data_IF_044628805991
#
_entry.id   IF_044628805991
#
_cell.length_a   1.000
_cell.length_b   1.000
_cell.length_c   1.000
_cell.angle_alpha   90.00
_cell.angle_beta   90.00
_cell.angle_gamma   90.00
#
_symmetry.space_group_name_H-M   'P 1'
#
loop_
_entity.id
_entity.type
_entity.pdbx_description
1 polymer ?
#
# COMPACT_ATOMS: atom_id res chain seq x y z
N UNK A 1 -34.49 3.25 -21.13
CA UNK A 1 -35.18 3.21 -19.86
C UNK A 1 -36.09 1.67 -19.03
N UNK A 2 -36.00 1.27 -20.32
CA UNK A 2 -36.71 -0.23 -20.13
C UNK A 2 -36.13 -1.03 -19.63
N UNK A 3 -34.58 -1.04 -20.00
CA UNK A 3 -33.08 -1.86 -19.97
C UNK A 3 -32.95 -1.59 -18.67
N UNK A 4 -32.61 -0.38 -18.33
CA UNK A 4 -32.00 0.20 -16.97
C UNK A 4 -32.68 -0.56 -15.55
N UNK A 5 -34.19 -0.62 -15.36
CA UNK A 5 -34.45 -1.04 -14.66
C UNK A 5 -34.14 -2.68 -14.38
N UNK A 6 -33.95 -3.33 -15.63
CA UNK A 6 -33.98 -4.94 -15.63
C UNK A 6 -32.24 -5.21 -14.98
N UNK A 7 -31.46 -4.36 -15.07
CA UNK A 7 -29.98 -4.06 -14.85
C UNK A 7 -30.16 -4.23 -13.03
N UNK A 8 -30.91 -3.11 -12.53
CA UNK A 8 -30.73 -3.25 -11.40
C UNK A 8 -31.50 -4.13 -10.43
N UNK A 9 -32.37 -4.85 -11.32
CA UNK A 9 -33.15 -6.43 -10.36
C UNK A 9 -32.31 -7.08 -10.45
N UNK A 10 -31.58 -7.01 -11.21
CA UNK A 10 -30.73 -8.30 -11.43
C UNK A 10 -29.38 -8.17 -10.54
N UNK A 11 -28.85 -7.07 -10.40
CA UNK A 11 -28.03 -6.83 -9.02
C UNK A 11 -28.74 -7.13 -7.93
N UNK A 12 -29.69 -6.60 -7.60
CA UNK A 12 -30.23 -6.95 -6.63
C UNK A 12 -30.45 -8.63 -5.91
N UNK A 13 -30.69 -9.23 -7.11
CA UNK A 13 -31.27 -10.80 -6.67
C UNK A 13 -30.12 -11.32 -6.77
N UNK A 14 -28.45 -10.84 -7.05
CA UNK A 14 -27.92 -11.67 -6.92
C UNK A 14 -26.93 -11.24 -5.43
N UNK A 15 -27.39 -10.20 -4.83
CA UNK A 15 -26.42 -10.03 -3.61
C UNK A 15 -27.48 -10.98 -2.82
N UNK A 16 -29.08 -11.10 -3.00
CA UNK A 16 -29.41 -12.23 -1.65
C UNK A 16 -29.50 -13.45 -1.63
N UNK A 17 -29.03 -14.33 -2.87
CA UNK A 17 -28.50 -15.49 -2.81
C UNK A 17 -27.30 -15.98 -2.65
N UNK A 18 -26.36 -14.80 -2.19
CA UNK A 18 -25.11 -15.35 -1.71
C UNK A 18 -25.06 -16.08 -0.11
N UNK A 19 -26.04 -15.35 0.44
CA UNK A 19 -26.38 -15.53 2.08
C UNK A 19 -27.25 -17.15 2.26
N UNK A 20 -27.48 -17.80 1.29
CA UNK A 20 -28.49 -19.11 1.74
C UNK A 20 -27.27 -20.39 1.90
N UNK A 21 -26.03 -20.48 1.37
CA UNK A 21 -25.38 -21.73 1.22
C UNK A 21 -24.43 -21.88 2.29
N UNK A 22 -24.01 -21.58 3.55
CA UNK A 22 -23.24 -22.53 4.61
C UNK A 22 -24.54 -23.07 5.63
N UNK A 23 -24.83 -24.00 5.49
CA UNK A 23 -25.44 -25.23 6.57
C UNK A 23 -24.54 -26.27 7.10
N UNK A 24 -23.56 -25.88 8.17
CA UNK A 24 -23.18 -26.85 8.01
C UNK A 24 -23.66 -28.41 8.48
N UNK A 25 -22.72 -29.26 7.62
CA UNK A 25 -23.09 -30.92 7.85
C UNK A 25 -21.32 -31.31 8.37
N UNK A 26 -21.64 -31.53 9.81
CA UNK A 26 -20.78 -32.77 10.08
C UNK A 26 -20.90 -34.17 10.11
N UNK A 27 -20.11 -35.33 9.75
CA UNK A 27 -20.24 -36.57 9.73
C UNK A 27 -18.96 -37.03 9.39
N UNK A 28 -18.33 -37.48 10.78
CA UNK A 28 -17.61 -38.68 11.52
C UNK A 28 -16.53 -39.35 10.36
N UNK A 29 -15.69 -39.52 11.25
CA UNK A 29 -14.39 -39.95 11.48
C UNK A 29 -14.38 -41.31 10.13
N UNK A 30 -13.11 -41.75 10.03
CA UNK A 30 -12.22 -42.97 9.56
C UNK A 30 -10.76 -42.90 10.15
N UNK A 31 -10.02 -43.56 10.72
CA UNK A 31 -8.77 -43.86 11.09
C UNK A 31 -7.88 -44.27 9.77
N UNK A 32 -6.65 -43.69 9.77
CA UNK A 32 -5.54 -44.14 8.54
C UNK A 32 -4.17 -44.51 9.31
N UNK A 33 -3.64 -45.59 9.75
CA UNK A 33 -2.48 -45.87 10.49
C UNK A 33 -1.16 -45.24 9.70
N UNK A 34 -0.13 -44.63 10.42
CA UNK A 34 0.86 -44.36 10.14
C UNK A 34 2.08 -45.49 9.60
N UNK A 35 3.23 -45.38 8.41
CA UNK A 35 4.16 -46.44 8.82
C UNK A 35 5.09 -45.49 8.02
N UNK A 36 5.66 -45.49 8.67
CA UNK A 36 7.30 -45.10 8.76
C UNK A 36 8.02 -45.74 7.71
N UNK A 37 8.88 -45.58 7.10
CA UNK A 37 9.85 -45.95 6.35
C UNK A 37 11.03 -45.07 6.39
N UNK A 38 12.11 -45.41 7.00
CA UNK A 38 13.45 -44.86 7.42
C UNK A 38 14.25 -44.82 5.51
N UNK A 39 14.80 -43.66 4.65
CA UNK A 39 15.81 -43.94 3.73
C UNK A 39 16.88 -42.86 3.86
N UNK A 40 17.44 -43.70 5.25
CA UNK A 40 19.27 -43.02 4.71
C UNK A 40 19.83 -42.46 3.33
N UNK A 41 20.35 -41.83 2.78
CA UNK A 41 21.60 -41.96 1.89
C UNK A 41 23.03 -40.69 2.30
N UNK A 42 23.61 -41.39 2.24
CA UNK A 42 24.96 -40.72 2.42
C UNK A 42 25.34 -39.65 1.34
N UNK A 43 26.06 -38.71 1.46
CA UNK A 43 26.60 -37.63 0.70
C UNK A 43 28.19 -37.73 1.52
N UNK A 44 28.95 -38.37 0.84
CA UNK A 44 30.63 -38.01 0.89
C UNK A 44 31.11 -36.89 0.33
N UNK A 45 31.63 -36.19 1.85
CA UNK A 45 32.54 -35.38 1.74
C UNK A 45 33.78 -35.11 0.00
N UNK A 46 34.01 -34.38 -0.64
CA UNK A 46 34.94 -34.12 -0.91
C UNK A 46 35.41 -32.83 -0.88
N UNK A 47 36.90 -32.95 0.15
CA UNK A 47 37.79 -31.84 0.11
C UNK A 47 38.37 -30.95 -1.11
N UNK A 48 38.47 -29.62 -1.30
CA UNK A 48 38.89 -28.96 -2.10
C UNK A 48 40.07 -28.14 -1.25
N UNK A 49 41.37 -28.78 -1.65
CA UNK A 49 42.76 -27.89 -1.46
C UNK A 49 42.81 -26.46 -1.61
N UNK A 50 43.42 -25.43 -0.29
CA UNK A 50 43.27 -24.08 -0.48
C UNK A 50 44.51 -23.67 -0.85
N UNK A 51 45.03 -23.04 -2.11
CA UNK A 51 46.30 -22.83 -2.62
C UNK A 51 46.56 -21.38 -2.05
N UNK A 52 47.92 -21.12 -0.79
CA UNK A 52 47.85 -19.88 -0.44
C UNK A 52 49.14 -19.71 -1.51
N UNK A 53 48.97 -18.17 -2.15
CA UNK A 53 49.95 -17.53 -2.25
C UNK A 53 50.17 -16.44 -1.45
N UNK A 54 51.85 -16.66 -1.56
CA UNK A 54 53.30 -15.81 -0.50
C UNK A 54 52.75 -14.76 -1.62
N UNK A 55 53.12 -13.18 -0.83
CA UNK A 55 53.55 -12.23 -1.16
C UNK A 55 54.15 -11.66 -0.58
N UNK A 56 55.93 -11.31 -1.11
CA UNK A 56 56.78 -11.11 -0.59
C UNK A 56 56.88 -9.98 0.37
N UNK A 57 57.69 -8.94 0.56
CA UNK A 57 57.20 -8.14 1.43
C UNK A 57 59.26 -7.65 0.85
N UNK A 58 58.96 -6.31 0.02
CA UNK A 58 59.87 -5.70 -0.16
C UNK A 58 60.62 -4.92 0.81
N UNK A 59 61.59 -5.01 1.51
CA UNK A 59 62.82 -4.20 2.42
C UNK A 59 63.25 -2.77 1.77
N UNK A 60 62.89 -1.84 2.14
CA UNK A 60 63.38 -0.72 1.93
C UNK A 60 64.23 -0.30 2.93
N UNK A 61 65.33 0.20 3.25
CA UNK A 61 66.51 0.65 3.48
C UNK A 61 66.58 1.93 3.95
N UNK A 62 66.89 2.57 5.36
CA UNK A 62 66.81 3.78 5.45
C UNK A 62 68.06 4.83 4.81
N UNK A 63 67.66 5.84 4.20
CA UNK A 63 68.44 6.92 3.80
C UNK A 63 68.62 8.26 5.34
N UNK A 64 69.65 8.11 5.67
CA UNK A 64 70.73 8.66 6.75
C UNK A 64 70.63 10.72 6.45
N UNK A 65 70.56 11.55 7.30
CA UNK A 65 70.68 12.60 7.60
C UNK A 65 71.31 14.18 6.38
N UNK A 66 70.11 15.07 6.78
CA UNK A 66 70.85 16.33 6.26
C UNK A 66 70.04 17.93 7.47
N UNK A 67 71.16 17.99 8.38
CA UNK A 67 71.02 19.59 8.33
C UNK A 67 70.12 20.23 8.80
N UNK A 68 70.45 20.84 10.19
CA UNK A 68 69.34 21.95 10.67
C UNK A 68 69.60 22.95 10.25
N UNK A 69 68.54 23.61 10.03
CA UNK A 69 68.24 25.49 9.88
C UNK A 69 67.43 25.75 10.53
N UNK A 70 67.39 26.22 11.47
CA UNK A 70 66.15 26.71 12.59
C UNK A 70 66.02 28.33 12.19
N UNK A 71 64.72 28.82 11.86
CA UNK A 71 64.45 30.08 11.31
C UNK A 71 63.02 29.96 12.03
N UNK A 72 63.05 30.66 13.27
CA UNK A 72 61.71 31.08 13.89
C UNK A 72 60.94 31.41 12.93
N UNK A 73 60.24 31.49 12.24
CA UNK A 73 59.03 32.24 11.70
C UNK A 73 57.84 32.05 13.15
N UNK A 74 57.44 33.03 13.92
CA UNK A 74 56.37 33.23 14.55
C UNK A 74 54.87 33.14 13.51
N UNK A 75 54.90 32.30 13.11
CA UNK A 75 53.10 32.64 12.28
C UNK A 75 52.35 32.78 12.88
N UNK A 76 51.53 33.62 13.99
CA UNK A 76 50.07 33.40 14.78
C UNK A 76 48.94 33.03 13.73
N UNK A 77 48.90 32.23 13.89
CA UNK A 77 47.53 31.38 13.30
C UNK A 77 46.53 31.95 13.95
N UNK A 78 46.04 32.75 13.35
CA UNK A 78 44.82 33.01 13.65
C UNK A 78 44.14 31.63 13.90
N UNK A 79 43.35 31.17 14.72
CA UNK A 79 42.31 30.48 14.57
C UNK A 79 40.84 30.94 13.46
N UNK A 80 40.44 31.08 11.92
CA UNK A 80 39.45 31.37 12.09
C UNK A 80 38.49 29.96 12.37
N UNK A 81 37.37 30.73 13.22
CA UNK A 81 35.97 30.17 14.21
C UNK A 81 35.28 29.63 12.29
N UNK A 82 35.85 28.29 12.01
CA UNK A 82 34.52 27.67 11.27
C UNK A 82 33.14 27.84 11.89
N UNK A 83 32.17 28.65 10.86
CA UNK A 83 30.95 29.02 11.81
C UNK A 83 30.78 26.98 11.27
N UNK A 84 29.69 26.63 12.22
CA UNK A 84 29.17 25.26 11.81
C UNK A 84 28.15 25.22 10.66
N UNK A 85 28.72 23.95 9.94
CA UNK A 85 28.42 23.98 8.67
C UNK A 85 26.59 23.18 8.94
N UNK A 86 25.57 24.29 9.02
CA UNK A 86 24.40 23.93 9.03
C UNK A 86 24.28 22.79 8.15
N UNK A 87 24.03 21.43 8.57
CA UNK A 87 23.78 20.43 7.51
C UNK A 87 22.11 20.97 7.60
N UNK A 88 20.92 21.74 6.54
CA UNK A 88 19.61 21.44 6.36
C UNK A 88 19.47 19.66 6.37
N UNK A 89 18.03 19.48 7.05
CA UNK A 89 18.10 17.92 6.95
C UNK A 89 17.43 17.47 5.80
N UNK A 90 17.97 16.21 5.52
CA UNK A 90 16.78 15.60 4.11
C UNK A 90 15.36 15.10 4.33
N UNK A 91 14.50 15.75 3.78
CA UNK A 91 12.99 16.10 3.78
C UNK A 91 12.62 14.92 2.32
N UNK A 92 11.93 14.06 2.70
CA UNK A 92 11.02 13.22 1.28
C UNK A 92 9.30 13.57 1.68
N UNK A 93 8.03 14.27 1.37
CA UNK A 93 7.03 14.13 1.38
C UNK A 93 6.50 13.06 0.86
N UNK A 94 5.75 12.13 1.55
CA UNK A 94 4.78 11.24 1.53
C UNK A 94 3.34 10.96 1.32
N UNK A 95 2.61 10.59 0.55
CA UNK A 95 1.28 10.29 0.35
C UNK A 95 0.80 8.80 0.38
N UNK A 96 -0.36 8.31 1.22
CA UNK A 96 -0.72 7.16 0.79
C UNK A 96 -2.16 6.89 0.65
N UNK A 97 -2.68 6.53 -0.18
CA UNK A 97 -4.34 6.33 -0.51
C UNK A 97 -4.65 4.64 -0.16
N UNK A 98 -6.01 5.00 0.07
CA UNK A 98 -6.80 3.48 0.70
C UNK A 98 -6.70 2.47 -0.99
N UNK A 99 -7.60 2.02 -0.96
CA UNK A 99 -8.23 0.94 -1.76
C UNK A 99 -8.87 1.27 -2.37
N UNK A 100 -8.24 0.86 -3.88
CA UNK A 100 -9.19 1.28 -5.28
C UNK A 100 -9.47 0.13 -6.05
N UNK A 101 -10.99 0.08 -5.82
CA UNK A 101 -11.91 -0.50 -6.45
C UNK A 101 -12.69 -0.62 -7.71
N UNK A 102 -12.13 -1.35 -8.36
CA UNK A 102 -12.83 -0.71 -9.79
C UNK A 102 -14.34 -1.64 -9.89
N UNK A 103 -15.45 -1.75 -9.61
CA UNK A 103 -16.17 -2.17 -10.06
C UNK A 103 -16.95 -1.36 -11.24
N UNK A 104 -17.64 -2.32 -11.90
CA UNK A 104 -18.53 -2.15 -13.33
C UNK A 104 -18.90 -0.95 -13.30
N UNK A 105 -19.53 -0.20 -12.73
CA UNK A 105 -19.75 1.22 -13.36
C UNK A 105 -18.74 2.02 -13.17
N UNK A 106 -17.98 2.06 -12.75
CA UNK A 106 -16.34 2.83 -12.47
C UNK A 106 -16.05 2.42 -14.10
N UNK A 107 -15.80 1.17 -14.61
CA UNK A 107 -15.19 1.50 -15.88
C UNK A 107 -16.13 1.42 -17.35
N UNK A 108 -17.40 1.53 -16.91
CA UNK A 108 -18.69 2.20 -17.65
C UNK A 108 -18.76 3.43 -17.98
N UNK A 109 -18.12 4.19 -16.58
CA UNK A 109 -18.16 5.76 -16.93
C UNK A 109 -16.83 6.13 -17.24
N UNK A 110 -15.39 5.71 -17.49
CA UNK A 110 -14.13 5.37 -18.67
C UNK A 110 -14.93 5.23 -19.56
N UNK A 111 -15.12 4.01 -20.08
CA UNK A 111 -15.56 3.94 -21.45
C UNK A 111 -16.69 5.14 -21.77
N UNK A 112 -17.48 5.80 -21.29
CA UNK A 112 -18.37 6.71 -21.82
C UNK A 112 -17.35 8.24 -21.59
N UNK A 113 -16.70 8.43 -20.93
CA UNK A 113 -15.64 9.65 -20.53
C UNK A 113 -14.87 9.32 -22.31
N UNK A 114 -14.20 8.36 -22.39
CA UNK A 114 -13.03 8.06 -23.50
C UNK A 114 -13.75 8.56 -25.04
N UNK A 115 -15.13 8.00 -25.09
CA UNK A 115 -15.98 8.03 -26.17
C UNK A 115 -16.14 9.61 -26.65
N UNK A 116 -16.59 10.44 -25.03
CA UNK A 116 -17.25 11.82 -25.67
C UNK A 116 -15.83 12.74 -25.77
N UNK A 117 -14.57 12.25 -25.60
CA UNK A 117 -13.55 13.21 -25.89
C UNK A 117 -12.92 12.64 -27.07
N UNK A 118 -13.28 11.31 -27.57
CA UNK A 118 -13.23 11.27 -28.78
C UNK A 118 -11.36 10.88 -28.92
N UNK A 119 -10.99 10.41 -28.11
CA UNK A 119 -9.48 10.18 -27.83
C UNK A 119 -8.72 9.08 -28.73
N UNK A 120 -10.24 7.78 -29.38
CA UNK A 120 -9.92 6.96 -30.13
C UNK A 120 -9.16 5.57 -28.63
N UNK A 121 -9.24 5.96 -27.24
CA UNK A 121 -9.00 4.67 -26.45
C UNK A 121 -10.37 4.28 -26.02
N UNK A 122 -10.30 2.96 -25.23
CA UNK A 122 -11.77 2.30 -24.71
C UNK A 122 -12.00 2.82 -23.56
N UNK A 123 -11.18 3.18 -22.83
CA UNK A 123 -11.26 3.74 -21.41
C UNK A 123 -10.69 5.05 -21.35
N UNK A 124 -11.49 5.74 -20.68
CA UNK A 124 -10.20 7.27 -19.68
C UNK A 124 -11.30 7.29 -18.20
N UNK A 125 -10.14 7.07 -16.97
CA UNK A 125 -10.01 7.26 -15.96
C UNK A 125 -9.90 8.64 -15.65
N UNK A 126 -9.24 9.95 -16.30
CA UNK A 126 -9.09 11.36 -15.96
C UNK A 126 -9.72 11.56 -14.91
N UNK A 127 -11.60 11.30 -15.58
CA UNK A 127 -12.75 12.01 -14.25
C UNK A 127 -12.49 11.70 -13.10
N UNK A 128 -11.26 10.43 -12.83
CA UNK A 128 -11.91 10.13 -10.95
C UNK A 128 -11.14 10.89 -10.36
N UNK A 129 -9.77 11.68 -10.60
CA UNK A 129 -9.26 12.31 -10.08
C UNK A 129 -8.76 13.69 -10.26
N UNK A 130 -9.62 14.68 -11.04
CA UNK A 130 -9.31 15.36 -11.42
C UNK A 130 -9.27 16.80 -10.28
N UNK A 131 -9.55 16.67 -9.07
CA UNK A 131 -9.78 17.43 -7.70
C UNK A 131 -9.05 17.04 -6.82
N UNK A 132 -7.66 15.85 -7.49
CA UNK A 132 -6.41 15.76 -5.99
C UNK A 132 -5.77 15.17 -7.03
N UNK A 133 -5.80 15.30 -8.46
CA UNK A 133 -4.48 14.94 -9.12
C UNK A 133 -3.17 15.91 -8.77
N UNK A 134 -3.47 17.26 -8.75
CA UNK A 134 -2.35 18.42 -8.71
C UNK A 134 -1.97 18.15 -7.32
N UNK A 135 -2.87 18.23 -5.86
CA UNK A 135 -2.18 17.66 -4.93
C UNK A 135 -1.26 16.21 -4.23
N UNK A 136 -2.00 15.25 -5.09
CA UNK A 136 -1.04 13.98 -5.18
C UNK A 136 0.37 14.09 -6.29
N UNK A 137 0.52 14.93 -7.30
CA UNK A 137 1.77 14.71 -7.65
C UNK A 137 2.75 16.12 -6.83
N UNK A 138 2.10 16.95 -5.98
CA UNK A 138 2.76 17.83 -5.81
C UNK A 138 3.81 16.87 -4.42
N UNK A 139 3.62 16.02 -4.12
CA UNK A 139 4.26 14.91 -2.94
C UNK A 139 5.50 14.39 -3.79
N UNK A 140 6.78 13.91 -2.87
CA UNK A 140 7.70 13.25 -4.08
C UNK A 140 7.79 12.00 -4.00
N UNK A 141 6.92 11.33 -3.02
CA UNK A 141 6.12 9.84 -3.40
C UNK A 141 5.60 9.53 -2.50
N UNK A 142 4.10 8.85 -3.99
CA UNK A 142 2.59 8.71 -3.62
C UNK A 142 2.50 7.58 -3.49
N UNK A 143 1.46 6.71 -2.89
CA UNK A 143 1.07 5.08 -2.62
C UNK A 143 -0.07 4.89 -3.14
N UNK A 144 -0.29 3.91 -3.67
CA UNK A 144 -1.86 3.21 -3.95
C UNK A 144 -2.06 2.03 -3.48
N UNK A 145 -2.98 1.59 -2.99
CA UNK A 145 -3.35 0.13 -2.68
C UNK A 145 -4.45 -0.46 -4.09
N UNK A 146 -3.99 -0.63 -5.04
CA UNK A 146 -4.48 -1.38 -6.31
C UNK A 146 -5.01 -2.98 -5.89
N UNK A 147 -6.41 -2.68 -5.70
CA UNK A 147 -7.16 -3.88 -5.25
C UNK A 147 -7.33 -4.98 -6.04
N UNK A 148 -7.59 -4.36 -7.43
CA UNK A 148 -8.04 -4.59 -8.45
C UNK A 148 -7.28 -5.20 -9.24
N UNK A 149 -7.06 -6.84 -10.17
CA UNK A 149 -6.15 -6.91 -10.86
C UNK A 149 -6.57 -6.33 -12.23
N UNK A 150 -5.42 -6.46 -13.10
CA UNK A 150 -4.73 -5.48 -14.47
C UNK A 150 -4.47 -6.70 -15.51
N UNK A 151 -4.81 -7.78 -15.53
CA UNK A 151 -4.26 -9.47 -16.19
C UNK A 151 -4.47 -8.69 -18.00
N UNK A 152 -5.59 -7.86 -18.07
CA UNK A 152 -5.60 -7.59 -19.73
C UNK A 152 -7.00 -8.12 -20.01
N UNK A 153 -7.44 -7.48 -21.27
CA UNK A 153 -8.18 -7.94 -22.05
C UNK A 153 -8.68 -8.91 -22.80
N UNK A 154 -7.58 -9.68 -22.80
CA UNK A 154 -7.71 -11.49 -23.26
C UNK A 154 -8.21 -12.38 -22.05
N UNK A 155 -7.83 -11.91 -21.19
CA UNK A 155 -8.61 -12.38 -19.23
C UNK A 155 -10.56 -11.96 -19.25
N UNK A 156 -10.57 -11.39 -20.20
CA UNK A 156 -12.26 -10.43 -19.74
C UNK A 156 -12.00 -9.74 -18.87
N UNK A 157 -12.52 -8.33 -18.72
CA UNK A 157 -13.19 -7.43 -18.09
C UNK A 157 -14.19 -7.75 -17.34
N UNK A 158 -14.04 -7.61 -15.59
CA UNK A 158 -15.10 -8.55 -14.65
C UNK A 158 -14.58 -7.78 -13.22
N UNK A 159 -16.45 -7.15 -12.68
CA UNK A 159 -15.71 -6.77 -11.60
C UNK A 159 -15.88 -7.95 -10.38
N UNK A 160 -16.95 -7.53 -8.97
CA UNK A 160 -17.26 -8.18 -8.09
C UNK A 160 -18.14 -9.48 -8.17
N UNK A 161 -17.59 -10.92 -7.78
CA UNK A 161 -16.86 -11.31 -6.66
C UNK A 161 -14.89 -11.47 -7.38
N UNK A 162 -15.02 -11.08 -8.99
CA UNK A 162 -13.37 -11.54 -9.61
C UNK A 162 -13.12 -10.19 -10.38
N UNK A 163 -12.26 -9.51 -9.78
CA UNK A 163 -11.85 -8.71 -10.51
C UNK A 163 -10.73 -9.05 -11.70
N UNK A 164 -11.05 -8.36 -12.79
CA UNK A 164 -9.97 -7.73 -13.88
C UNK A 164 -10.42 -6.64 -14.28
N UNK A 165 -9.58 -5.42 -14.40
CA UNK A 165 -9.87 -3.91 -14.97
C UNK A 165 -8.86 -3.47 -16.02
N UNK A 166 -9.36 -2.72 -16.85
CA UNK A 166 -9.00 -2.28 -17.86
C UNK A 166 -7.45 -1.35 -17.19
N UNK A 167 -6.44 -1.63 -18.16
CA UNK A 167 -5.02 -1.32 -17.78
C UNK A 167 -4.88 0.25 -18.30
N UNK A 168 -5.79 1.09 -18.75
CA UNK A 168 -5.83 2.17 -18.67
C UNK A 168 -5.98 2.90 -17.42
N UNK A 169 -6.36 2.22 -16.43
CA UNK A 169 -6.60 3.19 -15.49
C UNK A 169 -5.39 3.04 -14.75
N UNK A 170 -4.23 1.81 -15.05
CA UNK A 170 -2.32 2.31 -14.56
C UNK A 170 -2.15 3.38 -15.20
N UNK A 171 -2.60 3.73 -16.52
CA UNK A 171 -1.76 4.59 -17.02
C UNK A 171 -2.47 6.52 -16.45
N UNK A 172 -3.90 6.15 -16.04
CA UNK A 172 -4.01 7.15 -15.37
C UNK A 172 -3.21 7.22 -13.85
N UNK A 173 -3.60 6.41 -12.76
CA UNK A 173 -2.34 6.62 -11.84
C UNK A 173 -0.94 6.81 -11.66
N UNK A 174 -0.24 6.91 -12.87
CA UNK A 174 1.34 7.35 -13.65
C UNK A 174 0.74 8.52 -13.34
N UNK A 175 -0.05 9.17 -14.33
CA UNK A 175 -0.18 10.54 -14.37
C UNK A 175 -0.54 11.32 -13.66
N UNK A 176 -1.37 10.79 -12.76
CA UNK A 176 -2.04 11.50 -11.57
C UNK A 176 -0.44 11.45 -10.46
N UNK A 177 0.76 10.88 -10.59
CA UNK A 177 1.62 10.76 -9.62
C UNK A 177 1.85 10.23 -8.53
N UNK A 178 1.22 8.85 -8.65
CA UNK A 178 1.27 7.76 -8.06
C UNK A 178 2.99 6.90 -8.19
N UNK A 179 3.89 7.12 -7.46
CA UNK A 179 5.07 6.25 -7.40
C UNK A 179 4.98 4.54 -7.42
N UNK A 180 4.26 3.98 -6.00
CA UNK A 180 3.86 3.11 -5.31
C UNK A 180 3.06 2.20 -5.44
N UNK A 181 2.79 0.98 -6.30
CA UNK A 181 1.22 0.44 -6.46
C UNK A 181 1.52 -0.90 -5.71
N UNK A 182 0.62 -0.75 -4.50
CA UNK A 182 -0.01 -2.28 -4.13
C UNK A 182 -0.66 -3.21 -4.76
N UNK A 183 -0.12 -4.53 -5.38
CA UNK A 183 -1.17 -5.63 -5.29
C UNK A 183 -1.39 -6.56 -4.61
N UNK A 184 -0.77 -6.79 -3.05
CA UNK A 184 -0.98 -7.52 -1.95
C UNK A 184 -2.03 -7.23 -1.68
N UNK A 185 -3.38 -8.19 -1.71
CA UNK A 185 -4.49 -8.23 -1.68
C UNK A 185 -5.63 -9.34 -1.22
N UNK A 186 -6.67 -9.44 -1.09
CA UNK A 186 -7.56 -10.64 -1.35
C UNK A 186 -7.91 -10.71 -2.68
N UNK A 187 -7.50 -10.09 -3.61
CA UNK A 187 -8.36 -10.37 -5.04
C UNK A 187 -7.21 -10.62 -5.73
N UNK A 188 -5.87 -11.28 -5.64
CA UNK A 188 -4.51 -11.26 -6.21
C UNK A 188 -4.89 -12.83 -6.74
N UNK A 189 -5.47 -13.28 -6.41
CA UNK A 189 -5.71 -14.68 -7.23
C UNK A 189 -7.04 -14.85 -8.00
N UNK A 190 -7.52 -13.61 -8.67
CA UNK A 190 -9.02 -13.39 -8.73
C UNK A 190 -9.02 -14.32 -10.36
N UNK A 191 -8.15 -13.82 -11.38
CA UNK A 191 -7.71 -14.25 -12.11
C UNK A 191 -6.83 -15.34 -12.16
N UNK A 192 -6.81 -16.47 -11.60
CA UNK A 192 -5.61 -17.34 -11.12
C UNK A 192 -4.43 -16.74 -11.64
N UNK A 193 -3.18 -17.72 -11.62
CA UNK A 193 -2.12 -17.64 -11.46
C UNK A 193 -1.72 -16.93 -12.80
N UNK A 194 -1.85 -16.97 -13.59
CA UNK A 194 -2.10 -17.02 -15.14
C UNK A 194 -2.31 -14.93 -15.62
N UNK A 195 -3.07 -14.98 -14.52
CA UNK A 195 -3.92 -13.44 -14.76
C UNK A 195 -2.76 -12.39 -13.68
N UNK A 196 -2.29 -13.13 -12.46
CA UNK A 196 -1.57 -12.69 -11.60
C UNK A 196 -0.21 -12.34 -12.57
N UNK A 197 0.33 -13.12 -13.21
CA UNK A 197 1.53 -13.08 -14.05
C UNK A 197 1.01 -11.97 -14.99
N UNK A 198 -0.04 -12.25 -15.32
CA UNK A 198 0.18 -11.00 -16.30
C UNK A 198 -0.14 -9.36 -16.18
N UNK A 199 -0.76 -9.19 -14.71
CA UNK A 199 -0.69 -7.79 -13.65
C UNK A 199 0.79 -7.85 -13.61
N UNK A 200 1.42 -8.90 -13.06
CA UNK A 200 2.78 -8.30 -12.30
C UNK A 200 3.41 -8.37 -13.87
N UNK A 201 3.89 -8.69 -14.54
CA UNK A 201 4.58 -8.51 -16.43
C UNK A 201 3.93 -6.99 -16.72
N UNK A 202 2.80 -6.49 -16.99
CA UNK A 202 2.56 -5.28 -17.22
C UNK A 202 2.98 -4.43 -16.22
N UNK A 203 2.86 -4.11 -15.09
CA UNK A 203 2.87 -3.29 -14.09
C UNK A 203 4.87 -2.81 -13.77
N UNK A 204 5.32 -4.52 -14.34
CA UNK A 204 6.60 -4.10 -14.59
C UNK A 204 7.37 -2.83 -15.73
N UNK A 205 6.42 -3.06 -16.30
CA UNK A 205 6.58 -2.01 -17.65
C UNK A 205 6.27 -0.42 -17.67
N UNK A 206 5.78 -0.30 -16.21
CA UNK A 206 4.65 1.08 -15.96
C UNK A 206 6.44 1.53 -15.31
N UNK A 207 6.38 2.83 -15.07
CA UNK A 207 7.22 3.83 -14.37
C UNK A 207 6.48 3.63 -12.64
N UNK A 208 6.51 2.96 -12.36
CA UNK A 208 5.96 2.90 -10.56
C UNK A 208 6.65 1.52 -9.70
N UNK A 209 7.49 1.77 -8.82
CA UNK A 209 7.82 0.32 -7.65
C UNK A 209 6.55 -0.01 -7.24
N UNK A 210 6.41 -1.80 -7.98
CA UNK A 210 5.71 -2.38 -7.46
C UNK A 210 5.85 -3.63 -6.20
N UNK A 211 4.78 -3.00 -5.59
CA UNK A 211 4.96 -4.65 -4.26
C UNK A 211 4.17 -5.01 -4.15
N UNK A 212 4.11 -6.19 -3.28
CA UNK A 212 2.79 -7.23 -3.29
C UNK A 212 3.01 -8.14 -4.74
N UNK A 213 3.54 -8.22 -5.50
CA UNK A 213 3.43 -9.41 -7.09
C UNK A 213 5.10 -9.43 -6.85
N UNK A 214 4.53 -10.45 -6.74
CA UNK A 214 6.58 -11.47 -6.45
C UNK A 214 6.30 -12.60 -7.86
N UNK A 215 7.55 -12.38 -8.31
CA UNK A 215 7.40 -13.55 -9.57
C UNK A 215 7.92 -14.78 -8.68
N UNK A 216 9.06 -14.97 -7.55
CA UNK A 216 9.42 -16.32 -7.05
C UNK A 216 9.90 -15.93 -5.84
N UNK A 217 11.06 -16.49 -5.28
CA UNK A 217 10.87 -16.27 -3.38
C UNK A 217 12.02 -15.40 -3.53
N UNK A 218 13.18 -15.59 -4.80
CA UNK A 218 14.33 -14.48 -4.56
C UNK A 218 13.81 -13.11 -4.62
N UNK A 219 12.97 -13.28 -5.73
CA UNK A 219 11.95 -11.34 -5.98
C UNK A 219 11.49 -10.85 -4.71
N UNK A 220 10.81 -12.14 -4.15
CA UNK A 220 9.86 -11.72 -2.76
C UNK A 220 10.76 -11.55 -1.54
N UNK A 221 12.02 -11.88 -1.61
CA UNK A 221 13.65 -11.46 -0.51
C UNK A 221 14.02 -10.15 -0.40
N UNK A 222 13.47 -9.48 -2.10
CA UNK A 222 14.19 -8.22 -2.27
C UNK A 222 13.59 -7.34 -2.02
N UNK A 223 14.31 -6.29 -0.74
CA UNK A 223 13.26 -5.50 -0.76
C UNK A 223 12.94 -4.22 -1.98
N UNK A 224 11.88 -3.55 -1.99
CA UNK A 224 11.69 -2.55 -2.98
C UNK A 224 12.12 -1.07 -2.14
N UNK A 225 13.44 -0.79 -2.54
CA UNK A 225 14.10 0.72 -2.07
C UNK A 225 13.52 1.76 -3.13
N UNK A 226 13.07 2.63 -2.31
CA UNK A 226 12.72 4.02 -3.21
C UNK A 226 13.64 4.90 -2.89
N UNK A 227 14.14 5.72 -3.43
CA UNK A 227 15.60 6.72 -2.78
C UNK A 227 14.75 8.31 -3.41
N UNK A 228 14.28 8.95 -1.79
CA UNK A 228 13.89 10.03 -2.21
C UNK A 228 14.41 11.05 -1.96
N UNK A 229 15.60 12.51 -3.02
CA UNK A 229 16.10 13.30 -1.70
C UNK A 229 17.07 13.03 -1.11
N UNK A 230 17.57 11.57 -1.43
CA UNK A 230 18.42 11.38 -0.54
C UNK A 230 18.37 10.21 0.91
N UNK A 231 17.00 10.12 0.68
CA UNK A 231 16.38 9.20 1.58
C UNK A 231 16.01 7.98 1.18
N UNK A 232 16.58 6.78 1.76
CA UNK A 232 16.20 5.16 1.20
C UNK A 232 15.14 5.14 1.69
N UNK A 233 13.81 4.06 1.57
CA UNK A 233 12.42 4.06 1.98
C UNK A 233 12.41 2.52 1.63
N UNK A 234 12.51 1.92 2.49
CA UNK A 234 11.66 0.03 2.61
C UNK A 234 10.17 0.17 2.31
N UNK A 235 10.00 -0.32 1.04
CA UNK A 235 8.53 -1.16 1.17
C UNK A 235 8.39 -2.44 0.99
N UNK A 236 7.46 -3.04 1.63
CA UNK A 236 7.33 -4.07 2.40
C UNK A 236 5.60 -4.85 2.50
N UNK A 237 5.21 -5.60 1.76
CA UNK A 237 3.83 -6.00 1.38
C UNK A 237 3.11 -6.87 2.01
N UNK A 238 2.19 -7.13 2.61
CA UNK A 238 1.27 -8.53 2.87
C UNK A 238 0.38 -8.36 2.53
N UNK A 239 -0.26 -9.71 2.86
CA UNK A 239 -1.89 -9.96 2.83
C UNK A 239 -2.71 -11.15 3.97
N UNK A 240 -3.90 -11.16 4.53
CA UNK A 240 -4.38 -11.97 5.47
C UNK A 240 -4.75 -13.05 4.16
N UNK A 241 -4.92 -13.04 3.38
CA UNK A 241 -5.48 -14.01 2.34
C UNK A 241 -6.07 -13.52 0.99
N UNK A 242 -6.44 -14.68 0.63
CA UNK A 242 -6.87 -14.49 -1.35
C UNK A 242 -8.09 -15.19 -1.51
N UNK A 243 -9.42 -14.64 -0.81
CA UNK A 243 -10.51 -15.26 -0.77
C UNK A 243 -11.12 -16.79 -0.95
N UNK A 244 -9.77 -17.48 -0.12
CA UNK A 244 -10.13 -19.02 0.06
C UNK A 244 -9.49 -19.46 -1.55
N UNK A 245 -8.72 -18.83 -2.43
CA UNK A 245 -8.04 -19.31 -3.37
C UNK A 245 -6.36 -19.55 -2.62
N UNK A 246 -5.69 -20.65 -3.69
CA UNK A 246 -4.51 -20.64 -3.32
C UNK A 246 -3.55 -20.67 -4.17
N UNK A 247 -2.27 -20.04 -4.62
CA UNK A 247 -1.31 -20.15 -5.38
C UNK A 247 -1.09 -22.16 -5.86
N UNK A 248 -1.93 -22.87 -7.32
CA UNK A 248 -1.15 -24.23 -7.06
C UNK A 248 -0.02 -24.49 -7.03
N UNK A 249 0.71 -25.63 -7.33
CA UNK A 249 1.66 -26.27 -7.27
C UNK A 249 2.24 -26.24 -8.45
N UNK A 250 3.78 -26.01 -8.44
CA UNK A 250 4.19 -25.66 -10.12
C UNK A 250 4.67 -24.03 -10.86
N UNK A 251 3.68 -23.17 -9.83
CA UNK A 251 4.14 -21.98 -9.67
C UNK A 251 4.85 -21.64 -8.89
N UNK A 252 5.84 -20.89 -9.26
CA UNK A 252 6.93 -20.08 -8.52
C UNK A 252 6.49 -18.73 -7.94
N UNK A 253 6.03 -17.93 -8.20
CA UNK A 253 4.99 -16.52 -7.72
C UNK A 253 4.44 -17.02 -6.22
N UNK A 254 4.57 -15.82 -5.38
CA UNK A 254 4.33 -15.81 -3.86
C UNK A 254 3.81 -15.26 -3.82
N UNK A 255 2.35 -15.53 -2.90
CA UNK A 255 1.68 -14.58 -1.73
C UNK A 255 2.27 -14.25 -0.70
N UNK A 256 2.11 -13.13 -0.77
CA UNK A 256 3.02 -12.78 0.82
C UNK A 256 1.92 -12.52 1.92
N UNK A 257 1.91 -13.75 2.12
CA UNK A 257 1.05 -13.91 3.60
C UNK A 257 1.69 -13.25 4.85
N UNK A 258 0.60 -12.94 5.53
CA UNK A 258 1.06 -12.77 7.07
C UNK A 258 1.24 -13.89 7.83
N UNK A 259 3.17 -13.58 7.76
CA UNK A 259 3.84 -14.71 8.39
C UNK A 259 4.97 -13.74 9.62
N UNK A 260 4.99 -13.48 10.89
CA UNK A 260 5.76 -13.45 11.91
C UNK A 260 7.10 -13.79 11.60
N UNK A 261 7.42 -14.99 11.05
CA UNK A 261 8.78 -15.44 10.78
C UNK A 261 9.13 -14.48 9.65
N UNK A 262 8.48 -14.24 8.78
CA UNK A 262 8.93 -13.78 7.21
C UNK A 262 8.89 -12.62 7.95
N UNK A 263 8.22 -12.24 8.04
CA UNK A 263 8.21 -10.35 8.66
C UNK A 263 9.40 -10.28 9.29
N UNK A 264 9.83 -10.56 10.55
CA UNK A 264 10.96 -10.22 11.08
C UNK A 264 12.06 -10.88 10.29
N UNK A 265 12.06 -11.04 9.15
CA UNK A 265 13.25 -11.39 8.27
C UNK A 265 13.88 -10.66 7.20
N UNK A 266 12.37 -10.17 6.62
CA UNK A 266 12.33 -9.22 5.74
C UNK A 266 12.29 -7.32 6.68
N UNK A 267 12.14 -7.18 7.76
CA UNK A 267 12.14 -6.09 8.29
C UNK A 267 13.53 -5.72 8.67
N UNK A 268 14.27 -6.80 9.44
CA UNK A 268 15.87 -6.82 9.40
C UNK A 268 16.40 -6.51 7.99
N UNK A 269 16.23 -7.62 7.22
CA UNK A 269 17.29 -6.83 6.55
C UNK A 269 16.55 -5.83 4.99
N UNK A 270 15.65 -5.17 5.51
CA UNK A 270 15.25 -3.85 5.46
C UNK A 270 15.82 -3.11 5.78
N UNK A 271 15.85 -2.95 6.84
CA UNK A 271 16.78 -1.62 8.02
C UNK A 271 18.16 -1.69 7.53
N UNK A 272 18.72 -3.04 7.04
CA UNK A 272 20.36 -2.49 7.27
C UNK A 272 20.41 -1.80 5.15
N UNK A 273 19.12 -1.65 4.39
CA UNK A 273 18.72 -1.03 3.51
C UNK A 273 18.90 0.21 3.19
N UNK A 274 18.04 0.69 4.30
CA UNK A 274 17.04 2.13 4.13
C UNK A 274 17.21 2.97 5.40
N UNK A 275 16.52 3.94 5.12
CA UNK A 275 16.49 5.28 6.57
C UNK A 275 14.75 4.58 6.79
N UNK A 276 14.07 4.54 6.35
CA UNK A 276 12.79 4.25 6.73
C UNK A 276 12.00 2.81 6.20
N UNK A 277 11.56 2.30 7.07
CA UNK A 277 10.17 1.15 6.39
C UNK A 277 8.94 1.56 6.18
N UNK A 278 8.61 1.22 5.44
CA UNK A 278 6.84 1.33 5.26
C UNK A 278 6.46 -0.04 4.94
N UNK A 279 5.33 -0.29 5.55
CA UNK A 279 4.54 -2.09 5.23
C UNK A 279 3.43 -1.56 4.70
N UNK A 280 2.83 -2.12 3.48
CA UNK A 280 1.24 -1.75 3.26
C UNK A 280 1.00 -3.28 3.45
N UNK A 281 0.04 -3.36 4.37
CA UNK A 281 -1.06 -4.28 5.02
C UNK A 281 -2.41 -4.52 4.75
N UNK A 282 -3.64 -5.61 3.95
CA UNK A 282 -4.42 -5.71 3.84
C UNK A 282 -5.12 -7.15 4.50
N UNK A 283 -5.24 -6.31 5.63
CA UNK A 283 -5.62 -7.52 6.78
C UNK A 283 -7.31 -6.91 7.75
N UNK A 284 -7.50 -7.56 8.92
CA UNK A 284 -8.62 -7.38 8.65
C UNK A 284 -10.02 -7.92 8.78
N UNK A 285 -11.26 -7.66 9.06
CA UNK A 285 -12.17 -7.84 8.15
C UNK A 285 -13.58 -7.00 7.36
N UNK A 286 -13.71 -7.36 6.09
CA UNK A 286 -14.48 -6.52 5.09
C UNK A 286 -15.74 -5.80 5.73
N UNK A 287 -16.40 -4.33 5.91
CA UNK A 287 -16.90 -4.01 6.13
C UNK A 287 -17.02 -4.06 7.94
N UNK A 288 -16.26 -4.74 8.60
CA UNK A 288 -16.34 -4.51 9.91
C UNK A 288 -15.35 -3.39 10.64
N UNK A 289 -15.99 -2.61 11.42
CA UNK A 289 -15.50 -1.14 12.23
C UNK A 289 -14.12 -0.97 13.20
N UNK A 290 -14.60 -2.04 14.44
CA UNK A 290 -13.77 -2.16 15.43
C UNK A 290 -12.37 -2.89 14.74
N UNK A 291 -11.36 -2.89 15.56
CA UNK A 291 -9.88 -3.76 14.87
C UNK A 291 -10.16 -5.09 15.62
N UNK A 292 -9.78 -6.18 14.81
CA UNK A 292 -9.29 -7.30 15.00
C UNK A 292 -8.16 -7.63 15.69
N UNK A 293 -8.48 -9.06 16.68
CA UNK A 293 -7.00 -9.51 17.35
C UNK A 293 -5.85 -9.79 16.12
N UNK A 294 -6.41 -10.32 14.90
CA UNK A 294 -5.53 -10.15 14.06
C UNK A 294 -4.29 -8.78 13.81
N UNK A 295 -5.32 -8.05 13.28
CA UNK A 295 -4.89 -6.45 13.39
C UNK A 295 -3.80 -5.88 14.79
N UNK A 296 -4.22 -6.20 15.32
CA UNK A 296 -3.46 -5.93 17.11
C UNK A 296 -2.71 -6.31 16.94
N UNK A 297 -2.29 -7.68 16.49
CA UNK A 297 -1.05 -8.67 17.28
C UNK A 297 -0.17 -8.26 15.96
N UNK A 298 -0.42 -7.98 14.57
CA UNK A 298 0.57 -7.88 13.70
C UNK A 298 0.83 -6.78 13.62
N UNK A 299 -0.18 -4.99 14.37
CA UNK A 299 0.76 -4.23 14.14
C UNK A 299 1.35 -3.75 15.29
N UNK A 300 1.50 -4.72 16.09
CA UNK A 300 2.71 -5.07 17.56
C UNK A 300 3.53 -5.26 16.99
N UNK A 301 3.54 -6.34 16.43
CA UNK A 301 4.95 -7.27 15.62
C UNK A 301 5.57 -6.68 14.76
N UNK A 302 5.25 -5.21 13.71
CA UNK A 302 5.65 -4.38 12.84
C UNK A 302 6.60 -3.46 14.06
N UNK A 303 5.96 -2.63 14.77
CA UNK A 303 6.30 -2.00 15.61
C UNK A 303 7.54 -3.04 16.25
N UNK A 304 7.59 -3.64 17.04
CA UNK A 304 8.65 -4.48 17.46
C UNK A 304 9.81 -5.12 16.28
N UNK A 305 9.70 -4.74 15.17
CA UNK A 305 10.41 -5.55 14.33
C UNK A 305 11.06 -3.95 13.71
N UNK A 306 10.81 -3.20 14.26
CA UNK A 306 11.06 -1.73 13.82
C UNK A 306 10.39 -0.76 12.68
N UNK A 307 9.32 -1.00 12.06
CA UNK A 307 8.51 -0.14 11.03
C UNK A 307 8.64 0.62 11.16
N UNK A 308 8.67 1.95 10.49
CA UNK A 308 8.28 2.99 10.97
C UNK A 308 6.65 3.62 10.61
N UNK A 309 6.61 3.11 9.18
CA UNK A 309 4.82 3.30 8.90
C UNK A 309 4.40 1.81 8.76
N UNK A 310 3.01 1.77 8.69
CA UNK A 310 1.87 0.80 8.64
C UNK A 310 0.92 1.41 7.84
N UNK A 311 0.47 0.95 6.59
CA UNK A 311 -0.84 1.59 5.88
C UNK A 311 -1.59 0.37 5.80
N UNK A 312 -2.92 0.26 6.09
CA UNK A 312 -3.70 -0.33 6.33
C UNK A 312 -4.60 -0.73 5.62
N UNK A 313 -5.20 -2.15 4.86
CA UNK A 313 -6.19 -1.92 4.12
C UNK A 313 -7.06 -3.19 4.04
N UNK A 314 -8.01 -3.12 3.32
CA UNK A 314 -9.51 -4.34 3.17
C UNK A 314 -10.56 -4.38 3.70
N UNK A 315 -10.56 -3.35 5.27
CA UNK A 315 -12.18 -3.19 5.99
C UNK A 315 -13.01 -2.10 5.26
N UNK A 316 -12.57 -1.87 4.08
CA UNK A 316 -13.23 -0.51 3.14
C UNK A 316 -13.81 0.51 3.61
N UNK A 317 -13.34 0.20 5.47
CA UNK A 317 -13.92 1.70 6.42
C UNK A 317 -13.02 2.37 6.88
N UNK A 318 -12.49 3.84 6.98
CA UNK A 318 -11.65 4.32 8.01
C UNK A 318 -11.70 4.14 9.16
N UNK A 319 -10.30 3.31 9.81
CA UNK A 319 -10.21 2.86 11.12
C UNK A 319 -9.08 3.29 11.42
N UNK A 320 -8.94 3.24 13.02
CA UNK A 320 -8.19 4.54 13.68
C UNK A 320 -6.27 5.09 13.17
N UNK A 321 -6.16 6.07 13.23
CA UNK A 321 -4.26 5.98 13.18
C UNK A 321 -3.97 6.83 14.94
N UNK A 322 -2.54 5.73 14.90
CA UNK A 322 -2.20 6.25 16.32
C UNK A 322 -0.76 5.38 16.47
N UNK A 323 0.17 6.23 17.11
CA UNK A 323 1.45 5.64 17.52
C UNK A 323 1.11 4.45 18.02
N UNK A 324 2.13 3.33 17.70
CA UNK A 324 2.07 1.97 18.31
C UNK A 324 3.91 2.14 19.28
N UNK A 325 3.91 1.87 19.61
CA UNK A 325 4.99 1.95 20.88
C UNK A 325 5.55 0.44 20.26
N UNK A 326 7.01 -0.03 19.88
CA UNK A 326 7.59 -0.80 19.66
C UNK A 326 8.62 -1.58 20.81
N UNK A 327 9.40 -2.13 20.39
CA UNK A 327 10.89 -2.21 21.00
C UNK A 327 11.73 -1.10 21.38
N UNK A 328 13.18 -1.10 22.32
CA UNK A 328 14.00 -0.12 22.48
C UNK A 328 13.18 1.53 22.23
N UNK A 329 12.18 1.33 22.51
CA UNK A 329 11.36 3.09 22.48
C UNK A 329 11.27 3.42 20.92
N UNK A 330 11.27 2.64 20.16
CA UNK A 330 10.91 2.94 18.74
C UNK A 330 9.49 3.14 18.50
N UNK A 331 9.01 4.00 17.76
CA UNK A 331 7.37 4.63 17.74
C UNK A 331 6.99 4.42 16.32
N UNK A 332 6.34 3.45 15.86
CA UNK A 332 5.71 3.33 14.50
C UNK A 332 3.68 4.05 14.22
N UNK A 333 4.21 4.96 13.58
CA UNK A 333 2.87 5.34 12.94
C UNK A 333 2.07 4.22 12.14
N UNK A 334 0.48 3.64 12.76
CA UNK A 334 -0.22 2.60 12.20
C UNK A 334 -1.23 3.55 11.71
N UNK A 335 -2.07 3.28 9.98
CA UNK A 335 -2.85 3.86 9.58
C UNK A 335 -3.77 2.41 10.02
N UNK A 336 -4.64 1.95 10.15
CA UNK A 336 -4.92 0.46 10.75
C UNK A 336 -5.97 0.56 9.50
N UNK A 337 -6.90 0.99 8.34
CA UNK A 337 -7.35 1.33 7.05
C UNK A 337 -7.61 2.61 6.64
N UNK A 338 -7.38 2.99 5.68
CA UNK A 338 -7.47 4.28 4.87
C UNK A 338 -8.53 3.95 3.73
N UNK A 339 -9.52 2.84 4.57
CA UNK A 339 -10.90 2.69 3.48
C UNK A 339 -10.96 2.74 2.06
N UNK A 340 -11.84 3.29 1.56
CA UNK A 340 -11.60 2.95 -0.34
C UNK A 340 -11.16 4.88 -0.72
N UNK A 341 -10.15 4.11 -1.19
CA UNK A 341 -10.01 5.89 -2.32
C UNK A 341 -11.10 5.77 -3.05
N UNK A 342 -11.61 4.54 -3.97
CA UNK A 342 -12.88 4.92 -4.91
C UNK A 342 -13.74 3.54 -5.18
N UNK A 343 -14.83 3.27 -4.96
CA UNK A 343 -15.45 2.24 -4.90
C UNK A 343 -16.93 2.45 -5.14
N UNK A 344 -17.67 1.22 -5.49
CA UNK A 344 -19.15 1.90 -5.65
C UNK A 344 -19.77 0.58 -4.54
N UNK A 345 -18.83 0.36 -3.77
CA UNK A 345 -19.64 -0.94 -2.36
C UNK A 345 -21.27 0.39 -1.81
N UNK A 346 -21.35 -0.53 -1.07
CA UNK A 346 -23.02 -0.28 -1.09
C UNK A 346 -23.54 0.79 0.28
N UNK A 347 -22.17 1.06 1.02
CA UNK A 347 -22.67 2.00 2.57
C UNK A 347 -21.91 3.37 2.00
N UNK A 348 -22.67 4.40 2.90
CA UNK A 348 -22.22 5.88 2.61
C UNK A 348 -21.05 5.47 3.23
N UNK A 349 -20.42 5.35 4.23
CA UNK A 349 -19.34 5.26 5.31
C UNK A 349 -18.16 4.24 4.08
N UNK A 350 -18.54 3.55 3.06
CA UNK A 350 -17.36 2.98 2.41
C UNK A 350 -17.00 3.70 1.13
N UNK A 351 -17.73 5.02 1.14
CA UNK A 351 -16.95 6.35 0.41
C UNK A 351 -16.33 7.22 1.00
N UNK A 352 -16.36 6.85 2.21
CA UNK A 352 -15.08 8.00 3.23
C UNK A 352 -13.96 6.90 2.50
N UNK A 353 -12.95 7.59 2.71
CA UNK A 353 -11.49 7.38 2.76
C UNK A 353 -10.48 8.14 3.31
N UNK A 354 -9.30 8.11 2.88
CA UNK A 354 -8.04 9.29 3.62
C UNK A 354 -7.00 8.77 2.87
N UNK A 355 -6.23 10.13 2.98
CA UNK A 355 -4.53 10.04 2.46
C UNK A 355 -3.88 9.56 3.72
N UNK A 356 -3.15 9.37 4.03
CA UNK A 356 -2.20 9.37 5.14
C UNK A 356 -0.86 10.25 4.48
N UNK A 357 -0.28 11.37 4.80
CA UNK A 357 0.48 12.08 4.53
C UNK A 357 1.38 12.64 5.80
N UNK A 358 2.92 12.73 5.70
CA UNK A 358 3.51 13.26 6.33
C UNK A 358 4.70 13.44 5.61
N UNK A 359 6.01 13.51 6.37
CA UNK A 359 7.11 13.95 5.79
C UNK A 359 8.39 12.53 6.64
N UNK A 360 9.21 12.05 5.85
CA UNK A 360 10.21 11.58 6.11
C UNK A 360 11.30 12.56 6.33
N UNK A 361 11.90 12.54 7.56
CA UNK A 361 13.21 13.45 7.79
C UNK A 361 14.21 12.84 8.35
N UNK A 362 15.53 13.07 8.07
CA UNK A 362 16.86 12.52 8.36
C UNK A 362 18.15 13.67 8.58
N UNK A 363 18.20 13.79 9.95
CA UNK A 363 19.08 15.21 10.12
C UNK A 363 20.16 14.48 10.98
N UNK A 364 21.43 14.09 10.45
CA UNK A 364 22.69 13.39 10.94
C UNK A 364 22.32 12.10 10.99
N UNK A 365 22.20 11.46 12.42
CA UNK A 365 21.45 10.09 12.35
C UNK A 365 20.13 10.05 13.21
N UNK A 366 19.58 11.50 13.52
CA UNK A 366 18.36 11.39 13.51
C UNK A 366 17.26 10.93 11.90
N UNK A 367 16.42 10.16 12.79
CA UNK A 367 15.44 9.87 11.25
C UNK A 367 14.23 9.86 12.25
N UNK A 368 13.00 10.76 11.85
CA UNK A 368 11.86 11.28 12.09
C UNK A 368 10.64 11.18 11.67
N UNK A 369 9.66 11.27 11.48
CA UNK A 369 8.43 11.54 10.98
C UNK A 369 7.85 12.89 11.51
N UNK A 370 7.14 13.46 10.42
CA UNK A 370 7.09 14.88 10.57
C UNK A 370 5.64 15.12 9.87
N UNK A 371 4.77 16.26 10.12
CA UNK A 371 3.24 16.87 9.57
C UNK A 371 2.61 15.81 9.10
N UNK A 372 2.68 14.34 10.60
CA UNK A 372 1.33 13.48 10.19
C UNK A 372 -0.09 14.33 10.34
N UNK A 373 -0.97 13.54 8.92
CA UNK A 373 -2.18 13.86 8.79
C UNK A 373 -3.07 12.97 7.98
N UNK A 374 -4.07 12.58 8.59
CA UNK A 374 -4.88 11.80 7.92
C UNK A 374 -5.86 12.82 6.94
N UNK A 375 -5.79 12.81 6.07
CA UNK A 375 -6.56 14.25 5.10
C UNK A 375 -7.72 13.58 4.75
N UNK A 376 -9.12 13.30 4.94
CA UNK A 376 -10.07 12.83 4.33
C UNK A 376 -10.83 12.73 3.43
N UNK A 377 -10.63 11.84 2.44
CA UNK A 377 -10.92 11.70 1.09
C UNK A 377 -12.37 11.32 1.23
N UNK A 378 -13.31 11.23 0.25
CA UNK A 378 -15.07 11.17 -0.38
C UNK A 378 -14.99 10.94 -1.81
N UNK A 379 -15.52 9.53 -1.67
CA UNK A 379 -16.03 9.32 -3.10
C UNK A 379 -17.04 9.58 -3.96
N UNK A 380 -17.39 10.25 -4.40
CA UNK A 380 -18.27 10.95 -5.04
C UNK A 380 -19.27 10.43 -6.48
N UNK A 381 -20.67 10.17 -6.53
CA UNK A 381 -20.77 10.13 -8.07
C UNK A 381 -22.58 10.00 -7.72
N UNK A 382 -23.50 10.10 -8.76
CA UNK A 382 -24.36 10.97 -8.69
C UNK A 382 -25.44 9.46 -8.62
N UNK A 383 -26.65 9.88 -8.30
CA UNK A 383 -27.85 8.57 -8.49
C UNK A 383 -27.70 7.87 -9.66
N UNK A 384 -27.52 8.14 -10.88
CA UNK A 384 -27.41 7.53 -11.78
C UNK A 384 -26.01 6.85 -12.38
N UNK A 385 -25.49 6.71 -11.30
CA UNK A 385 -24.18 5.92 -11.16
C UNK A 385 -23.17 6.73 -12.30
N UNK A 386 -23.14 7.78 -12.47
CA UNK A 386 -22.18 8.75 -13.88
C UNK A 386 -21.34 10.10 -12.88
N UNK A 387 -20.76 10.71 -13.06
CA UNK A 387 -20.26 12.30 -12.64
C UNK A 387 -19.57 11.65 -10.88
N UNK A 388 -18.65 10.69 -11.28
CA UNK A 388 -17.65 9.97 -10.35
C UNK A 388 -16.49 10.61 -10.31
N UNK A 389 -16.00 11.13 -8.93
CA UNK A 389 -14.96 12.09 -8.87
C UNK A 389 -14.26 11.91 -7.14
N UNK A 390 -13.14 11.62 -7.21
CA UNK A 390 -12.47 11.50 -5.72
C UNK A 390 -12.14 13.04 -5.49
N UNK A 391 -13.12 13.59 -4.25
CA UNK A 391 -12.49 14.70 -3.31
C UNK A 391 -12.45 15.07 -2.03
N UNK A 392 -11.79 15.86 -1.49
CA UNK A 392 -11.45 15.84 -0.41
C UNK A 392 -12.92 16.17 0.48
N UNK A 393 -12.70 15.32 1.97
CA UNK A 393 -14.66 15.27 2.46
C UNK A 393 -15.55 16.33 2.98
N UNK A 394 -14.12 17.67 3.22
CA UNK A 394 -14.22 18.69 3.56
C UNK A 394 -15.32 19.62 2.14
N UNK A 395 -15.21 19.03 1.30
CA UNK A 395 -16.02 19.56 0.10
C UNK A 395 -17.03 19.01 -0.44
N UNK A 396 -17.69 17.81 0.57
CA UNK A 396 -18.79 17.29 0.36
C UNK A 396 -19.73 17.57 0.87
N UNK A 397 -20.99 18.33 -0.33
CA UNK A 397 -21.38 19.14 0.38
C UNK A 397 -23.12 18.15 0.81
N UNK A 398 -24.14 19.18 1.16
CA UNK A 398 -25.17 18.90 1.57
C UNK A 398 -26.12 18.83 0.42
N UNK A 399 -26.19 19.23 -0.61
CA UNK A 399 -25.94 19.19 -1.95
C UNK A 399 -26.00 18.18 -2.50
N UNK A 400 -24.58 17.74 -2.49
CA UNK A 400 -23.84 16.58 -3.11
C UNK A 400 -24.53 15.20 -2.65
N UNK A 401 -24.78 15.25 -1.04
CA UNK A 401 -25.83 14.07 -0.22
C UNK A 401 -26.83 13.65 -0.63
N UNK A 402 -27.60 14.78 -0.99
CA UNK A 402 -28.95 14.83 -1.71
C UNK A 402 -29.16 14.01 -2.61
N UNK A 403 -28.11 14.20 -3.29
CA UNK A 403 -27.71 13.45 -4.81
C UNK A 403 -26.96 12.46 -5.13
N UNK A 404 -26.24 11.79 -4.17
CA UNK A 404 -25.45 10.79 -3.95
C UNK A 404 -26.02 9.46 -4.72
N UNK A 405 -25.11 8.58 -5.28
CA UNK A 405 -25.55 7.17 -6.21
C UNK A 405 -25.92 6.46 -4.73
N UNK A 406 -24.92 6.69 -3.48
CA UNK A 406 -25.47 5.57 -2.79
C UNK A 406 -26.41 4.66 -2.27
N UNK A 407 -27.42 5.87 -2.40
CA UNK A 407 -28.45 6.02 -1.80
C UNK A 407 -29.48 4.96 -2.66
N UNK A 408 -29.01 4.63 -3.81
CA UNK A 408 -30.12 3.45 -4.49
C UNK A 408 -30.08 2.21 -3.88
N UNK A 409 -28.89 2.20 -3.29
CA UNK A 409 -28.39 0.61 -2.14
C UNK A 409 -29.33 0.41 -1.22
N UNK A 410 -29.93 1.16 -0.20
CA UNK A 410 -31.00 1.34 0.68
C UNK A 410 -31.53 2.73 1.67
N UNK A 411 -32.25 3.06 2.20
CA UNK A 411 -32.55 3.97 2.64
C UNK A 411 -31.70 4.53 3.43
N UNK A 412 -30.94 3.65 4.24
CA UNK A 412 -30.01 3.70 5.54
C UNK A 412 -28.70 4.40 4.80
N UNK A 413 -28.52 4.37 3.69
CA UNK A 413 -27.52 4.60 3.32
C UNK A 413 -27.76 6.64 2.79
N UNK A 414 -28.98 7.44 2.89
CA UNK A 414 -29.19 8.51 2.91
C UNK A 414 -28.47 9.31 4.41
N UNK A 415 -27.05 9.21 3.95
CA UNK A 415 -26.38 10.11 5.38
C UNK A 415 -26.26 11.75 4.71
N UNK A 416 -25.91 12.92 5.64
CA UNK A 416 -25.81 13.97 5.31
C UNK A 416 -24.30 14.12 5.54
N UNK A 417 -24.11 15.16 4.97
CA UNK A 417 -22.61 15.52 4.75
C UNK A 417 -21.70 15.57 6.22
N UNK A 418 -22.80 16.30 7.35
CA UNK A 418 -22.60 16.34 8.81
C UNK A 418 -22.37 15.08 9.06
N UNK A 419 -23.10 14.19 9.23
CA UNK A 419 -23.30 12.88 9.29
C UNK A 419 -21.54 12.45 9.43
N UNK A 420 -20.93 12.02 8.14
CA UNK A 420 -20.11 11.58 7.63
C UNK A 420 -18.77 11.99 8.03
N UNK A 421 -18.97 13.54 8.18
CA UNK A 421 -17.86 14.33 9.04
C UNK A 421 -17.58 13.65 10.16
N UNK A 422 -18.81 13.78 11.36
CA UNK A 422 -19.28 13.21 12.50
C UNK A 422 -18.31 12.01 12.62
N UNK A 423 -18.85 10.80 11.62
CA UNK A 423 -18.01 9.46 11.31
C UNK A 423 -16.61 9.53 11.19
N UNK A 424 -16.15 10.37 10.44
CA UNK A 424 -14.58 10.71 10.52
C UNK A 424 -13.92 11.03 12.22
N UNK A 425 -14.44 12.46 12.48
CA UNK A 425 -13.69 12.39 13.67
C UNK A 425 -14.03 11.83 15.05
N UNK A 426 -15.42 10.60 14.55
CA UNK A 426 -15.31 8.90 15.96
C UNK A 426 -14.10 8.54 15.84
N UNK A 427 -13.72 8.42 14.60
CA UNK A 427 -12.45 7.31 14.07
C UNK A 427 -11.23 7.79 14.15
N UNK A 428 -10.71 9.08 13.78
CA UNK A 428 -9.64 9.78 13.78
C UNK A 428 -9.52 10.52 14.38
N UNK A 429 -8.31 10.48 15.82
CA UNK A 429 -8.03 11.52 16.60
C UNK A 429 -7.82 12.53 15.91
N UNK A 430 -8.30 14.13 16.62
CA UNK A 430 -8.08 15.58 16.15
C UNK A 430 -6.81 15.62 15.56
N UNK A 431 -5.84 15.22 16.32
CA UNK A 431 -3.95 15.71 16.40
C UNK A 431 -4.02 15.14 14.96
N UNK A 432 -4.76 14.10 14.39
CA UNK A 432 -4.12 13.77 12.98
C UNK A 432 -4.99 14.38 11.59
N UNK A 433 -6.04 14.86 11.91
CA UNK A 433 -6.74 15.88 11.31
C UNK A 433 -6.19 17.39 10.81
N UNK A 434 -6.53 17.30 9.19
CA UNK A 434 -6.05 18.67 9.13
C UNK A 434 -7.06 20.13 9.81
N UNK A 435 -6.15 21.11 10.26
CA UNK A 435 -6.77 22.10 11.01
C UNK A 435 -7.80 23.03 10.35
N UNK A 436 -8.29 22.93 9.09
CA UNK A 436 -9.13 23.00 8.22
C UNK A 436 -10.81 22.04 8.26
N UNK A 437 -10.39 21.07 8.60
CA UNK A 437 -10.97 19.55 8.90
C UNK A 437 -12.43 20.43 9.13
N UNK A 438 -13.36 20.21 8.46
CA UNK A 438 -15.01 20.89 9.60
C UNK A 438 -14.90 20.01 10.86
N UNK A 439 -15.54 20.68 11.78
CA UNK A 439 -16.34 20.28 13.18
C UNK A 439 -17.17 19.70 12.75
N UNK A 440 -17.69 18.78 13.48
CA UNK A 440 -19.12 17.99 13.91
C UNK A 440 -19.76 19.22 14.39
N UNK A 441 -20.80 19.13 13.48
CA UNK A 441 -22.43 20.24 13.52
C UNK A 441 -23.11 19.02 14.66
N UNK A 442 -22.95 19.73 16.42
CA UNK A 442 -24.09 19.17 17.24
C UNK A 442 -25.38 19.03 17.25
#
# INVERSE_FOLDING_TARGET
MRNFKKIAAGMMAFCMLALAFFGCRTTDGADVQTSSADTQSNITAAETEAQTTEMTAAVIEPVTEAETVTEAITEVVTEAETEPVVIEPMRASFAAAGDAIVHEGIWMEAQKTARNAGLGEDYDFSHLFREIADDIAAYDISFINQETLMAGAEYGYSAYPRFNTPRELAYELVETGFDVVNIANNHMMDMLPEGLAATIEFWDTQPVTLIGGYKNTQDYNTARIVNVNGIDIAFLSYCYGTNGLSMPAGYDMIIPYLDETVIRAQTAAAREMADFIVVSVHWGEDSYQPLTEQQKTFAKIFADCGVDVVVGHHPHLIQPVEWIEGRDGHRMLCAYSLGNFFSLMAKAENMVGGLLSLDFVVEGDEKRLENVQFIPTFFYYKTTFFGQTILYQKDYTEAMAQGHGVQNYAAANNKTAAELIAYTRRLIDDAFLPDDFPQAVS
#
